data_IF_838267257898
#
_entry.id   IF_838267257898
#
_cell.length_a   1.000
_cell.length_b   1.000
_cell.length_c   1.000
_cell.angle_alpha   90.00
_cell.angle_beta   90.00
_cell.angle_gamma   90.00
#
_symmetry.space_group_name_H-M   'P 1'
#
loop_
_entity.id
_entity.type
_entity.pdbx_description
1 polymer ?
#
# COMPACT_ATOMS: atom_id res chain seq x y z
N UNK A 1 8.68 -28.63 -2.50
CA UNK A 1 7.40 -27.66 -2.34
C UNK A 1 7.16 -26.83 -2.62
N UNK A 2 8.59 -25.85 -2.26
CA UNK A 2 8.47 -24.59 -3.17
C UNK A 2 8.19 -24.61 -4.53
N UNK A 3 8.78 -25.61 -5.48
CA UNK A 3 8.48 -25.47 -6.53
C UNK A 3 7.19 -25.63 -7.20
N UNK A 4 6.75 -26.42 -6.43
CA UNK A 4 5.34 -26.87 -6.76
C UNK A 4 4.41 -25.47 -6.68
N UNK A 5 4.86 -25.39 -5.50
CA UNK A 5 3.88 -24.19 -4.76
C UNK A 5 4.00 -22.75 -6.09
N UNK A 6 4.97 -22.88 -6.59
CA UNK A 6 5.10 -21.50 -7.57
C UNK A 6 4.29 -22.23 -8.98
N UNK A 7 4.36 -23.62 -8.98
CA UNK A 7 3.82 -23.94 -10.46
C UNK A 7 2.26 -23.84 -10.13
N UNK A 8 2.01 -24.20 -9.63
CA UNK A 8 0.78 -24.45 -9.17
C UNK A 8 0.21 -22.85 -9.02
N UNK A 9 0.89 -21.90 -8.10
CA UNK A 9 0.43 -20.06 -8.41
C UNK A 9 0.51 -19.46 -9.68
N UNK A 10 1.71 -20.11 -10.47
CA UNK A 10 1.70 -19.76 -11.87
C UNK A 10 0.36 -19.96 -13.02
N UNK A 11 -0.13 -21.05 -12.88
CA UNK A 11 -0.84 -21.78 -13.21
C UNK A 11 -2.72 -20.89 -13.46
N UNK A 12 -2.59 -20.04 -12.01
CA UNK A 12 -3.91 -19.19 -11.56
C UNK A 12 -3.69 -17.53 -12.09
N UNK A 13 -4.78 -17.73 -13.60
CA UNK A 13 -4.56 -16.31 -14.13
C UNK A 13 -5.56 -15.48 -12.83
N UNK A 14 -5.35 -14.17 -12.56
CA UNK A 14 -5.71 -13.35 -11.64
C UNK A 14 -6.80 -12.31 -12.38
N UNK A 15 -6.16 -11.50 -12.99
CA UNK A 15 -6.43 -10.27 -13.66
C UNK A 15 -5.68 -10.27 -14.68
N UNK A 16 -6.60 -9.41 -15.94
CA UNK A 16 -5.69 -9.00 -17.22
C UNK A 16 -5.04 -7.42 -16.62
N UNK A 17 -3.78 -6.63 -16.79
CA UNK A 17 -3.78 -5.32 -16.43
C UNK A 17 -2.76 -4.20 -17.92
N UNK A 18 -3.34 -3.32 -18.17
CA UNK A 18 -3.54 -2.78 -19.77
C UNK A 18 -2.04 -1.70 -19.46
N UNK A 19 -1.65 -1.82 -18.34
CA UNK A 19 -0.09 -1.00 -17.97
C UNK A 19 0.78 -1.46 -16.60
N UNK A 20 1.68 -1.50 -16.71
CA UNK A 20 2.46 -2.32 -15.35
C UNK A 20 2.36 -1.08 -14.44
N UNK A 21 2.37 -1.89 -13.14
CA UNK A 21 2.22 -1.46 -11.65
C UNK A 21 3.34 -1.62 -11.42
N UNK A 22 4.31 0.06 -11.33
CA UNK A 22 5.58 -0.06 -10.55
C UNK A 22 5.64 0.20 -9.14
N UNK A 23 6.73 -0.40 -8.39
CA UNK A 23 6.98 0.38 -7.49
C UNK A 23 7.60 1.26 -7.12
N UNK A 24 7.93 1.79 -8.26
CA UNK A 24 8.52 3.62 -7.83
C UNK A 24 7.17 4.48 -7.96
N UNK A 25 7.33 5.11 -7.09
CA UNK A 25 5.98 6.12 -6.55
C UNK A 25 5.82 7.40 -7.25
N UNK A 26 6.82 7.65 -8.48
CA UNK A 26 7.10 9.08 -9.92
C UNK A 26 6.65 8.20 -10.70
N UNK A 27 6.12 6.80 -11.17
CA UNK A 27 5.31 6.54 -12.08
C UNK A 27 3.81 6.74 -12.19
N UNK A 28 3.58 7.03 -13.77
CA UNK A 28 2.20 7.44 -13.59
C UNK A 28 1.11 6.47 -13.14
N UNK A 29 1.39 5.01 -13.03
CA UNK A 29 0.81 3.57 -12.34
C UNK A 29 1.79 3.06 -11.55
N UNK A 30 1.61 3.83 -10.07
CA UNK A 30 2.16 3.35 -8.95
C UNK A 30 1.48 2.27 -8.62
N UNK A 31 2.41 0.83 -8.44
CA UNK A 31 1.30 -0.14 -7.79
C UNK A 31 0.77 0.18 -6.74
N UNK A 32 1.26 1.18 -5.60
CA UNK A 32 0.71 1.30 -4.25
C UNK A 32 -1.02 2.23 -4.30
N UNK A 33 -1.20 2.90 -5.74
CA UNK A 33 -2.39 3.66 -5.81
C UNK A 33 -3.02 2.77 -6.09
N UNK A 34 -2.71 1.58 -6.74
CA UNK A 34 -3.89 1.05 -7.07
C UNK A 34 -4.48 0.28 -5.92
N UNK A 35 -3.39 -0.34 -5.35
CA UNK A 35 -3.69 -0.90 -3.95
C UNK A 35 -4.69 -0.01 -2.40
N UNK A 36 -4.19 1.44 -2.82
CA UNK A 36 -4.96 2.04 -2.00
C UNK A 36 -6.88 1.88 -2.22
N UNK A 37 -6.70 1.72 -3.57
CA UNK A 37 -8.16 1.59 -4.07
C UNK A 37 -8.79 0.62 -3.83
N UNK A 38 -8.00 -0.71 -3.92
CA UNK A 38 -8.38 -1.85 -3.78
C UNK A 38 -8.59 -2.27 -2.15
N UNK A 39 -7.86 -1.44 -0.83
CA UNK A 39 -8.27 -1.31 0.17
C UNK A 39 -8.87 -0.75 0.83
N UNK A 40 -9.61 0.40 0.19
CA UNK A 40 -11.26 1.08 0.24
C UNK A 40 -12.03 0.24 -0.37
N UNK A 41 -11.96 -0.15 -1.41
CA UNK A 41 -12.97 -1.15 -2.05
C UNK A 41 -13.30 -2.23 -0.99
N UNK A 42 -12.58 -3.08 -0.44
CA UNK A 42 -12.57 -4.37 0.31
C UNK A 42 -12.74 -3.80 1.14
N UNK A 43 -12.68 -2.92 2.20
CA UNK A 43 -12.92 -2.58 3.22
C UNK A 43 -13.85 -1.74 3.29
N UNK A 44 -14.93 -1.04 2.18
CA UNK A 44 -15.78 -0.62 2.61
C UNK A 44 -15.07 0.98 3.30
N UNK A 45 -14.21 1.32 2.80
CA UNK A 45 -13.45 3.01 3.34
C UNK A 45 -13.60 4.46 2.50
N UNK A 46 -13.68 5.31 3.12
CA UNK A 46 -13.73 6.54 2.18
C UNK A 46 -11.86 6.34 2.00
N UNK A 47 -11.22 5.92 2.47
CA UNK A 47 -9.86 6.30 2.90
C UNK A 47 -9.13 5.45 3.30
N UNK A 48 -7.89 5.38 2.75
CA UNK A 48 -6.76 4.36 3.07
C UNK A 48 -5.42 4.71 3.69
N UNK A 49 -4.80 3.80 3.84
CA UNK A 49 -3.31 4.11 4.55
C UNK A 49 -2.30 3.32 4.07
N UNK A 50 -1.32 3.37 3.45
CA UNK A 50 -0.35 2.00 3.00
C UNK A 50 0.78 2.65 2.84
N UNK A 51 1.99 1.83 3.20
CA UNK A 51 3.46 2.01 2.93
C UNK A 51 3.82 1.34 1.92
N UNK A 52 4.81 2.31 0.75
CA UNK A 52 5.58 1.44 -0.20
C UNK A 52 6.31 0.77 0.23
N UNK A 53 7.13 0.57 1.24
CA UNK A 53 7.93 -0.77 1.52
C UNK A 53 7.11 -2.54 1.48
N UNK A 54 6.15 -2.23 1.29
CA UNK A 54 5.15 -3.48 0.71
C UNK A 54 5.20 -4.36 -0.27
N UNK A 55 5.87 -3.38 -1.25
CA UNK A 55 5.85 -3.87 -2.61
C UNK A 55 6.73 -4.07 -2.84
N UNK A 56 7.43 -5.40 -3.48
CA UNK A 56 9.13 -6.06 -3.69
C UNK A 56 9.00 -5.75 -4.97
N UNK A 57 8.41 -6.00 -6.12
CA UNK A 57 8.13 -6.55 -7.22
C UNK A 57 6.99 -5.54 -8.15
N UNK A 58 7.76 -5.31 -8.99
CA UNK A 58 6.48 -4.59 -10.62
C UNK A 58 5.72 -5.66 -10.60
N UNK A 59 4.49 -5.55 -10.96
CA UNK A 59 3.55 -6.43 -11.55
C UNK A 59 3.10 -6.15 -13.67
N UNK A 60 4.01 -6.93 -14.52
CA UNK A 60 4.26 -6.22 -15.98
C UNK A 60 2.94 -6.30 -16.52
N UNK A 61 2.88 -5.56 -17.29
CA UNK A 61 1.32 -5.50 -18.26
C UNK A 61 0.71 -6.62 -18.46
N UNK A 62 -0.32 -6.90 -19.03
CA UNK A 62 -0.81 -8.43 -19.36
C UNK A 62 -1.50 -8.92 -18.29
N UNK A 63 -1.58 -10.08 -19.00
CA UNK A 63 -1.78 -11.20 -17.82
C UNK A 63 -1.46 -11.63 -16.13
N UNK A 64 -1.45 -11.36 -15.32
CA UNK A 64 -1.04 -11.34 -14.29
C UNK A 64 -1.39 -12.93 -13.59
N UNK A 65 -0.83 -13.65 -13.11
CA UNK A 65 -0.89 -14.79 -12.39
C UNK A 65 -0.31 -14.78 -10.53
N UNK A 66 -1.30 -15.41 -9.91
CA UNK A 66 -0.92 -15.40 -8.60
C UNK A 66 0.43 -15.68 -8.36
N UNK A 67 1.20 -15.77 -8.64
CA UNK A 67 2.67 -16.36 -8.44
C UNK A 67 3.16 -14.59 -8.41
N UNK A 68 2.87 -13.87 -9.19
CA UNK A 68 3.85 -12.72 -9.90
C UNK A 68 2.99 -11.91 -9.02
N UNK A 69 1.36 -11.60 -7.81
CA UNK A 69 1.23 -11.23 -7.19
C UNK A 69 1.69 -11.28 -5.81
N UNK A 70 2.23 -13.12 -5.80
CA UNK A 70 2.53 -13.32 -4.46
C UNK A 70 4.37 -12.51 -4.57
N UNK A 71 5.04 -12.72 -5.28
CA UNK A 71 6.18 -12.54 -5.29
C UNK A 71 6.64 -10.71 -4.85
N UNK A 72 5.37 -9.89 -5.55
CA UNK A 72 5.29 -8.76 -5.89
C UNK A 72 4.55 -8.15 -3.85
N UNK A 73 4.06 -8.84 -3.44
CA UNK A 73 3.40 -8.93 -1.87
C UNK A 73 3.45 -9.46 -1.35
N UNK A 74 4.60 -10.27 -0.52
CA UNK A 74 4.75 -11.86 -0.03
C UNK A 74 4.42 -11.87 0.95
N UNK A 75 3.62 -10.66 1.94
CA UNK A 75 3.75 -10.31 3.26
C UNK A 75 2.05 -11.01 3.45
N UNK A 76 2.33 -11.49 4.45
CA UNK A 76 1.32 -12.00 5.44
C UNK A 76 0.40 -10.77 6.02
N UNK A 77 -0.27 -10.05 5.56
CA UNK A 77 -1.05 -8.86 5.95
C UNK A 77 -2.49 -8.90 5.85
N UNK A 78 -3.35 -8.32 7.08
CA UNK A 78 -4.30 -7.73 7.62
C UNK A 78 -5.03 -7.51 7.19
N UNK A 79 -6.00 -6.76 6.65
CA UNK A 79 -6.56 -5.26 6.23
C UNK A 79 -7.46 -5.40 7.50
N UNK A 80 -7.10 -4.21 8.31
CA UNK A 80 -7.66 -3.35 9.36
C UNK A 80 -8.56 -2.08 9.45
N UNK A 81 -9.72 -2.19 9.82
CA UNK A 81 -10.98 -1.10 9.84
C UNK A 81 -10.87 -0.96 10.80
N UNK A 82 -10.88 0.50 11.21
CA UNK A 82 -11.22 1.41 12.37
C UNK A 82 -12.32 2.67 11.65
N UNK A 83 -13.04 3.17 12.87
CA UNK A 83 -14.14 3.94 12.95
C UNK A 83 -13.36 5.12 14.06
N UNK A 84 -13.18 6.39 13.30
CA UNK A 84 -12.39 7.24 14.48
C UNK A 84 -13.39 8.52 14.52
N UNK A 85 -13.50 9.57 15.63
CA UNK A 85 -14.19 10.92 15.75
C UNK A 85 -13.01 11.92 14.40
N UNK A 86 -13.29 12.51 13.99
CA UNK A 86 -13.45 13.65 12.84
C UNK A 86 -11.88 14.18 13.80
N UNK A 87 -11.74 14.34 15.28
CA UNK A 87 -10.82 14.92 15.95
C UNK A 87 -9.40 13.85 16.02
N UNK A 88 -9.80 12.76 16.28
CA UNK A 88 -8.67 11.01 16.28
C UNK A 88 -8.46 10.79 14.96
N UNK A 89 -8.88 10.87 13.96
CA UNK A 89 -8.08 10.81 12.73
C UNK A 89 -7.06 11.82 12.38
N UNK A 90 -7.51 13.23 12.39
CA UNK A 90 -6.71 14.34 12.16
C UNK A 90 -5.95 13.85 13.19
N UNK A 91 -5.99 13.69 14.40
CA UNK A 91 -4.47 13.51 15.37
C UNK A 91 -3.54 12.37 14.85
N UNK A 92 -4.49 10.92 14.73
CA UNK A 92 -3.58 9.99 14.10
C UNK A 92 -2.66 10.36 12.65
N UNK A 93 -3.18 11.25 11.81
CA UNK A 93 -2.57 11.64 10.45
C UNK A 93 -1.12 12.10 10.83
N UNK A 94 -1.59 13.65 11.77
CA UNK A 94 -0.46 14.25 12.17
C UNK A 94 0.48 13.72 12.55
N UNK A 95 0.69 12.25 13.63
CA UNK A 95 1.44 12.11 14.54
C UNK A 95 1.96 10.55 13.13
N UNK A 96 1.31 10.40 12.23
CA UNK A 96 2.11 9.79 11.38
C UNK A 96 3.11 10.50 10.52
N UNK A 97 2.43 11.95 10.36
CA UNK A 97 3.51 12.86 9.55
C UNK A 97 4.30 13.20 10.30
N UNK A 98 4.41 13.22 11.50
CA UNK A 98 5.82 13.83 12.75
C UNK A 98 6.57 12.56 12.26
N UNK A 99 6.30 11.10 12.29
CA UNK A 99 7.23 10.18 11.68
C UNK A 99 7.59 9.87 11.01
N UNK A 100 6.71 10.08 9.28
CA UNK A 100 6.85 10.13 8.36
C UNK A 100 8.62 10.10 7.52
N UNK A 101 9.50 10.87 7.85
CA UNK A 101 10.64 10.94 7.76
C UNK A 101 12.23 10.19 8.12
N UNK A 102 11.49 9.35 9.39
CA UNK A 102 12.19 8.59 10.14
C UNK A 102 11.70 6.87 9.41
N UNK A 103 10.40 6.50 9.37
CA UNK A 103 9.80 5.32 8.79
C UNK A 103 10.50 5.58 7.20
N UNK A 104 10.34 6.44 6.87
CA UNK A 104 11.09 6.55 5.37
C UNK A 104 12.27 5.67 4.79
N UNK A 105 13.41 5.52 5.88
CA UNK A 105 14.53 4.79 5.81
C UNK A 105 14.54 3.47 6.75
N UNK A 106 13.23 3.51 7.88
CA UNK A 106 13.70 2.68 8.92
C UNK A 106 13.57 0.78 8.47
N UNK A 107 14.74 0.78 8.60
CA UNK A 107 14.69 -0.90 8.41
C UNK A 107 13.91 -1.70 8.90
N UNK A 108 13.09 -2.52 8.78
CA UNK A 108 11.69 -3.96 9.47
C UNK A 108 12.78 -5.06 9.59
N UNK A 109 12.65 -5.42 10.66
CA UNK A 109 12.52 -6.95 10.88
C UNK A 109 11.96 -7.53 11.83
N UNK A 110 11.28 -8.73 11.16
CA UNK A 110 10.18 -9.50 11.84
C UNK A 110 9.21 -9.13 11.14
N UNK A 111 7.67 -9.68 12.24
CA UNK A 111 6.36 -9.45 11.82
C UNK A 111 5.82 -9.99 10.53
N UNK A 112 6.42 -11.03 9.88
CA UNK A 112 6.09 -11.67 8.62
C UNK A 112 6.31 -10.22 7.29
N UNK A 113 7.03 -9.07 7.92
CA UNK A 113 7.45 -8.19 6.95
C UNK A 113 8.23 -9.09 6.08
N UNK A 114 8.17 -8.51 4.93
CA UNK A 114 9.68 -8.89 4.11
C UNK A 114 10.18 -8.21 3.03
N UNK A 115 9.60 -6.66 2.91
CA UNK A 115 10.79 -5.56 2.85
C UNK A 115 11.74 -5.59 3.35
N UNK A 116 12.74 -4.76 2.89
CA UNK A 116 14.11 -4.08 3.71
C UNK A 116 13.59 -2.88 4.38
N UNK A 117 13.38 -2.14 4.03
CA UNK A 117 13.03 -0.57 4.75
C UNK A 117 11.04 -0.51 4.85
N UNK A 118 11.00 0.00 5.68
CA UNK A 118 9.39 0.44 5.55
C UNK A 118 8.75 1.45 4.15
N UNK A 119 9.46 2.34 4.13
CA UNK A 119 8.75 3.67 3.14
C UNK A 119 8.20 4.90 3.35
N UNK A 120 7.50 5.18 2.31
CA UNK A 120 6.31 5.84 2.25
C UNK A 120 5.51 5.89 2.76
N UNK A 121 4.74 6.69 3.12
CA UNK A 121 3.03 6.41 3.54
C UNK A 121 2.49 7.01 2.50
N UNK A 122 2.22 6.19 2.21
CA UNK A 122 0.51 6.86 1.35
C UNK A 122 -0.80 6.61 1.53
N UNK A 123 -1.88 7.74 1.19
CA UNK A 123 -3.44 8.08 1.58
C UNK A 123 -4.34 7.94 -0.25
N UNK A 124 -5.06 7.70 -0.03
CA UNK A 124 -5.89 7.87 -0.65
C UNK A 124 -7.46 8.21 0.45
N UNK A 125 -7.72 9.41 -0.26
CA UNK A 125 -8.93 10.24 0.83
C UNK A 125 -8.53 11.28 1.81
N UNK A 126 -6.79 11.13 2.02
CA UNK A 126 -6.61 11.72 2.93
C UNK A 126 -5.65 12.40 2.52
N UNK A 127 -6.05 14.16 2.39
CA UNK A 127 -4.04 14.74 2.48
C UNK A 127 -3.82 15.80 3.19
N UNK A 128 -2.78 15.72 3.81
CA UNK A 128 -2.10 16.67 4.34
C UNK A 128 -1.06 17.60 4.18
N UNK A 129 -1.96 18.96 4.98
CA UNK A 129 -1.13 20.06 4.61
C UNK A 129 0.44 20.92 5.48
N UNK A 130 1.38 20.36 4.90
CA UNK A 130 2.39 20.48 5.81
C UNK A 130 2.64 22.44 6.57
N UNK A 131 2.30 23.28 5.34
CA UNK A 131 2.46 24.46 6.14
C UNK A 131 1.29 24.98 7.45
N UNK A 132 -0.05 24.86 7.03
CA UNK A 132 -1.19 24.78 7.98
C UNK A 132 -1.37 23.36 8.79
N UNK A 133 -0.32 22.62 9.20
CA UNK A 133 -0.76 21.14 9.45
C UNK A 133 -2.13 20.86 9.21
N UNK A 134 -2.85 21.00 8.81
CA UNK A 134 -4.43 20.95 7.92
C UNK A 134 -4.47 19.41 7.99
N UNK A 135 -5.48 19.12 7.91
CA UNK A 135 -5.87 17.36 7.31
C UNK A 135 -6.44 17.50 6.65
N UNK A 136 -6.77 17.04 5.44
CA UNK A 136 -8.16 17.34 4.87
C UNK A 136 -8.73 15.08 4.40
N UNK A 137 -10.02 15.83 4.82
CA UNK A 137 -11.10 13.92 4.56
C UNK A 137 -11.75 14.21 3.11
N UNK A 138 -11.92 13.86 2.36
CA UNK A 138 -12.10 14.08 0.36
C UNK A 138 -11.87 15.59 0.30
N UNK A 139 -11.53 15.89 0.52
CA UNK A 139 -10.75 17.11 0.36
C UNK A 139 -11.80 18.28 1.43
N UNK A 140 -12.13 18.13 2.28
CA UNK A 140 -12.60 18.95 2.66
C UNK A 140 -11.76 18.77 4.49
N UNK A 141 -11.15 20.03 5.04
CA UNK A 141 -10.83 20.37 5.87
C UNK A 141 -11.61 20.10 7.51
#
# INVERSE_FOLDING_TARGET
YLTEGHRLLQAQQIAQIPETLSTDLRQPYAFITVALKALKEAGQTEAAVLNNGLFLADLPEGIINADQLHEALPHPMHLIKVTLKGSDMSRLIREMEKSRQFLRKFPIRGMGFRGKIFGELCYDGIRFERNSQTVFWQGKP
#
